data_IF_738574005100
#
_entry.id   IF_738574005100
#
_cell.length_a   1.000
_cell.length_b   1.000
_cell.length_c   1.000
_cell.angle_alpha   90.00
_cell.angle_beta   90.00
_cell.angle_gamma   90.00
#
_symmetry.space_group_name_H-M   'P 1'
#
loop_
_entity.id
_entity.type
_entity.pdbx_description
1 polymer ?
#
# COMPACT_ATOMS: atom_id res chain seq x y z
N UNK A 1 3.63 1.38 14.59
CA UNK A 1 2.43 1.16 13.57
C UNK A 1 3.53 1.36 12.11
N UNK A 2 3.46 1.07 11.06
CA UNK A 2 4.04 1.38 9.69
C UNK A 2 3.31 1.98 8.63
N UNK A 3 3.60 3.23 8.27
CA UNK A 3 3.08 3.46 7.52
C UNK A 3 3.76 4.62 6.08
N UNK A 4 2.99 4.15 5.14
CA UNK A 4 3.57 4.20 3.61
C UNK A 4 2.87 5.24 2.66
N UNK A 5 3.05 6.26 2.42
CA UNK A 5 2.88 6.78 1.08
C UNK A 5 2.96 6.48 0.03
N UNK A 6 2.13 6.07 -0.73
CA UNK A 6 2.10 4.92 -1.64
C UNK A 6 1.12 5.97 -3.00
N UNK A 7 1.63 5.90 -3.90
CA UNK A 7 0.19 6.49 -5.52
C UNK A 7 -0.14 5.20 -6.56
N UNK A 8 -1.35 4.92 -6.35
CA UNK A 8 -1.67 4.04 -7.63
C UNK A 8 -1.84 4.72 -8.83
N UNK A 9 -1.38 5.18 -10.08
CA UNK A 9 -1.22 5.71 -11.10
C UNK A 9 -1.93 5.18 -12.16
N UNK A 10 -1.88 3.49 -12.05
CA UNK A 10 -2.85 2.74 -13.78
C UNK A 10 -2.95 1.36 -12.80
N UNK A 11 -3.72 0.73 -13.21
CA UNK A 11 -3.84 -0.87 -13.50
C UNK A 11 -2.61 -1.66 -12.84
N UNK A 12 -1.59 -1.15 -13.71
CA UNK A 12 -0.33 -2.11 -13.63
C UNK A 12 0.29 -1.76 -11.87
N UNK A 13 0.13 -0.31 -11.77
CA UNK A 13 0.47 -0.36 -10.22
C UNK A 13 -0.27 -0.54 -9.05
N UNK A 14 -1.53 -1.13 -9.68
CA UNK A 14 -2.77 -1.63 -8.65
C UNK A 14 -2.37 -3.37 -8.47
N UNK A 15 -1.96 -3.78 -10.00
CA UNK A 15 -1.84 -4.58 -10.05
C UNK A 15 -0.04 -5.66 -8.97
N UNK A 16 0.70 -4.45 -9.28
CA UNK A 16 2.00 -4.60 -8.03
C UNK A 16 1.62 -4.63 -6.61
N UNK A 17 0.76 -3.01 -6.27
CA UNK A 17 0.31 -3.15 -4.86
C UNK A 17 -0.56 -4.62 -4.45
N UNK A 18 -1.37 -5.69 -5.59
CA UNK A 18 -2.02 -6.70 -4.66
C UNK A 18 -0.64 -7.45 -4.83
N UNK A 19 -0.04 -7.96 -5.54
CA UNK A 19 1.26 -8.50 -5.40
C UNK A 19 2.39 -8.38 -3.88
N UNK A 20 2.54 -7.12 -3.72
CA UNK A 20 2.63 -6.70 -2.32
C UNK A 20 1.55 -7.22 -1.14
N UNK A 21 0.48 -7.23 -1.02
CA UNK A 21 -0.59 -7.79 -0.30
C UNK A 21 -0.28 -9.23 -0.30
N UNK A 22 -0.38 -9.68 -1.26
CA UNK A 22 0.11 -11.01 -1.02
C UNK A 22 0.93 -11.56 -0.63
N UNK A 23 1.88 -11.06 -0.89
CA UNK A 23 3.91 -11.88 -0.63
C UNK A 23 4.47 -11.53 0.74
N UNK A 24 3.59 -10.42 1.34
CA UNK A 24 3.59 -10.18 2.54
C UNK A 24 2.83 -10.73 3.30
N UNK A 25 1.44 -11.13 2.78
CA UNK A 25 0.51 -11.39 3.62
C UNK A 25 -0.08 -9.83 4.17
N UNK A 26 0.19 -9.19 3.95
CA UNK A 26 -0.18 -7.58 4.73
C UNK A 26 -1.70 -7.34 5.02
N UNK A 27 -2.12 -6.73 6.25
CA UNK A 27 -3.45 -6.85 6.57
C UNK A 27 -3.21 -4.99 7.08
N UNK A 28 -4.28 -4.17 6.37
CA UNK A 28 -3.60 -2.41 6.87
C UNK A 28 -5.36 -2.00 5.92
N UNK A 29 -4.93 -0.49 6.43
CA UNK A 29 -5.54 0.23 6.06
C UNK A 29 -4.92 1.51 5.23
N UNK A 30 -5.93 1.75 4.36
CA UNK A 30 -5.88 2.57 3.34
C UNK A 30 -6.74 4.08 3.67
N UNK A 31 -6.26 4.92 4.18
CA UNK A 31 -6.37 6.03 4.18
C UNK A 31 -6.15 7.19 2.80
N UNK A 32 -7.44 7.72 2.97
CA UNK A 32 -7.44 8.73 1.77
C UNK A 32 -8.22 9.99 2.08
N UNK A 33 -7.53 11.10 2.39
CA UNK A 33 -8.60 12.59 2.86
C UNK A 33 -9.07 12.09 4.00
N UNK A 34 -10.84 12.05 3.88
CA UNK A 34 -11.70 11.84 5.00
C UNK A 34 -12.27 10.13 5.33
N UNK A 35 -11.16 9.17 4.18
CA UNK A 35 -12.20 7.54 4.21
C UNK A 35 -10.82 7.19 4.64
N UNK A 36 -11.85 6.06 5.65
CA UNK A 36 -10.85 4.83 5.62
C UNK A 36 -10.78 3.14 5.09
N UNK A 37 -9.95 2.40 4.45
CA UNK A 37 -10.72 1.79 3.47
C UNK A 37 -9.78 0.57 4.22
N UNK A 38 -10.48 -1.12 3.78
CA UNK A 38 -9.15 -2.36 4.08
C UNK A 38 -8.71 -2.20 2.93
N UNK A 39 -7.54 -2.35 3.50
CA UNK A 39 -6.00 -2.58 2.24
C UNK A 39 -6.42 -3.91 0.83
N UNK A 40 -7.18 -4.87 1.85
CA UNK A 40 -7.66 -6.14 0.92
C UNK A 40 -8.52 -5.60 0.23
N UNK A 41 -9.67 -4.85 0.41
CA UNK A 41 -10.66 -4.55 -0.52
C UNK A 41 -10.08 -3.78 -1.84
N UNK A 42 -9.62 -4.59 -2.88
CA UNK A 42 -8.76 -4.34 -4.01
C UNK A 42 -10.04 -3.49 -5.20
N UNK A 43 -11.30 -3.95 -4.89
CA UNK A 43 -12.44 -3.00 -5.84
C UNK A 43 -12.46 -1.79 -5.58
N UNK A 44 -12.48 -1.58 -4.09
CA UNK A 44 -12.90 0.09 -3.68
C UNK A 44 -11.67 0.96 -4.40
N UNK A 45 -10.30 -0.11 -4.09
CA UNK A 45 -8.69 0.51 -4.00
C UNK A 45 -8.73 0.80 -6.08
N UNK A 46 -9.38 -0.06 -6.73
CA UNK A 46 -9.70 0.58 -8.18
C UNK A 46 -10.77 1.64 -8.37
N UNK A 47 -11.51 1.75 -7.40
CA UNK A 47 -12.73 3.07 -7.60
C UNK A 47 -12.31 4.11 -7.05
N UNK A 48 -11.31 4.28 -6.14
CA UNK A 48 -11.01 5.65 -5.17
C UNK A 48 -9.63 5.79 -5.43
N UNK A 49 -9.07 4.75 -5.38
CA UNK A 49 -7.50 4.91 -5.10
C UNK A 49 -6.10 5.43 -6.31
N UNK A 50 -6.87 4.45 -7.88
CA UNK A 50 -6.24 5.09 -8.90
C UNK A 50 -5.84 6.65 -9.21
N UNK A 51 -4.73 7.23 -9.35
CA UNK A 51 -4.51 8.85 -9.58
C UNK A 51 -4.55 9.40 -8.17
N UNK A 52 -4.61 8.53 -7.08
CA UNK A 52 -4.43 9.18 -5.99
C UNK A 52 -2.83 9.09 -5.38
N UNK A 53 -2.71 10.01 -4.16
CA UNK A 53 -1.70 9.29 -3.04
C UNK A 53 -2.42 8.88 -1.71
N UNK A 54 -2.47 7.86 -1.29
CA UNK A 54 -3.11 7.39 -0.03
C UNK A 54 -1.52 6.74 0.66
N UNK A 55 -1.69 6.94 1.71
CA UNK A 55 -0.97 6.10 3.35
C UNK A 55 -2.17 4.78 2.91
N UNK A 56 -1.13 3.85 3.12
CA UNK A 56 -1.22 2.40 3.46
C UNK A 56 -0.63 2.50 4.93
N UNK A 57 -1.49 2.03 5.81
CA UNK A 57 -0.96 1.80 6.95
C UNK A 57 -1.44 0.06 7.40
N UNK A 58 -0.06 -0.62 7.56
CA UNK A 58 -0.11 -1.87 7.76
C UNK A 58 -0.29 -2.22 9.49
N UNK A 59 -1.47 -3.04 9.76
CA UNK A 59 -1.51 -3.13 10.63
C UNK A 59 -1.18 -4.53 11.15
N UNK A 60 -1.15 -5.78 9.82
CA UNK A 60 -0.39 -7.21 10.42
C UNK A 60 -0.09 -7.43 9.15
N UNK A 61 1.22 -8.41 9.46
CA UNK A 61 1.90 -9.10 7.71
C UNK A 61 2.91 -9.94 8.90
N UNK A 62 2.58 -11.49 7.98
CA UNK A 62 3.66 -12.50 8.33
C UNK A 62 5.05 -12.08 7.85
N UNK A 63 5.47 -11.39 7.05
CA UNK A 63 6.66 -10.78 6.98
C UNK A 63 7.56 -9.71 7.13
N UNK A 64 7.19 -9.10 8.63
CA UNK A 64 7.19 -7.91 8.86
C UNK A 64 8.63 -7.87 9.23
N UNK A 65 9.42 -8.05 7.82
CA UNK A 65 10.44 -7.11 7.97
C UNK A 65 10.80 -5.75 6.97
N UNK A 66 10.40 -4.63 7.77
CA UNK A 66 10.12 -3.02 7.12
C UNK A 66 10.77 -3.01 5.99
N UNK A 67 12.37 -3.62 5.97
CA UNK A 67 13.21 -3.27 4.97
C UNK A 67 12.76 -3.79 3.32
N UNK A 68 11.93 -5.01 3.80
CA UNK A 68 11.49 -5.67 2.43
C UNK A 68 10.20 -4.94 2.04
N UNK A 69 9.24 -4.58 3.10
CA UNK A 69 8.16 -3.89 2.24
C UNK A 69 8.42 -2.59 1.68
N UNK A 70 9.67 -1.54 2.32
CA UNK A 70 9.98 -0.52 1.46
C UNK A 70 10.92 -0.58 0.22
N UNK A 71 11.68 -1.52 0.40
CA UNK A 71 12.28 -2.24 -1.12
C UNK A 71 11.80 -2.30 -1.78
N UNK A 72 10.38 -3.16 -1.58
CA UNK A 72 9.46 -3.70 -2.62
C UNK A 72 8.91 -2.16 -3.32
N UNK A 73 8.30 -1.38 -2.50
CA UNK A 73 7.85 -0.42 -2.85
C UNK A 73 8.46 0.76 -3.79
N UNK A 74 9.60 0.66 -3.31
CA UNK A 74 10.59 1.48 -3.96
C UNK A 74 10.56 1.01 -5.48
N UNK A 75 10.84 -0.60 -5.58
CA UNK A 75 11.78 -1.04 -6.43
C UNK A 75 10.56 -1.14 -7.42
N UNK A 76 9.43 -1.09 -6.83
CA UNK A 76 8.08 -0.90 -7.87
C UNK A 76 7.44 -0.39 -8.64
N UNK A 77 8.44 1.33 -8.12
CA UNK A 77 7.92 2.78 -8.00
C UNK A 77 6.47 3.09 -7.87
N UNK A 78 5.78 2.22 -6.23
CA UNK A 78 4.79 2.58 -6.16
C UNK A 78 5.14 3.88 -4.26
N UNK A 79 6.35 3.59 -4.07
CA UNK A 79 6.65 4.51 -2.30
C UNK A 79 6.29 6.21 -3.59
N UNK A 80 5.68 6.72 -2.69
CA UNK A 80 6.14 8.42 -2.99
C UNK A 80 6.91 8.73 -1.58
N UNK A 81 6.78 9.03 -0.53
CA UNK A 81 7.64 8.61 1.19
C UNK A 81 7.14 7.68 2.09
N UNK A 82 8.23 7.49 2.66
CA UNK A 82 8.07 6.50 3.58
C UNK A 82 8.51 7.53 5.27
N UNK A 83 7.24 6.83 6.26
CA UNK A 83 7.31 7.39 7.12
C UNK A 83 7.77 6.23 8.42
N UNK A 84 8.77 5.59 7.80
CA UNK A 84 9.49 5.23 8.86
C UNK A 84 11.09 5.77 9.65
N UNK A 85 11.26 6.29 11.05
CA UNK A 85 12.14 7.24 11.46
C UNK A 85 13.18 6.92 10.49
#
# INVERSE_FOLDING_TARGET
MEQYLIEIRDLKDLSKYITLLESFKLRGEIHIEHEILHADDILLMCEKCISRKVWLKVTEGEKRDENSILEYLRKNNLLVSGEGE
#
